data_IF_143155872431
#
_entry.id   IF_143155872431
#
_cell.length_a   1.000
_cell.length_b   1.000
_cell.length_c   1.000
_cell.angle_alpha   90.00
_cell.angle_beta   90.00
_cell.angle_gamma   90.00
#
_symmetry.space_group_name_H-M   'P 1'
#
loop_
_entity.id
_entity.type
_entity.pdbx_description
1 polymer ?
#
# COMPACT_ATOMS: atom_id res chain seq x y z
N UNK A 1 15.21 -6.11 -3.88
CA UNK A 1 14.17 -6.41 -3.14
C UNK A 1 14.76 -7.33 -1.91
N UNK A 2 14.58 -6.66 -0.59
CA UNK A 2 14.76 -7.16 0.21
C UNK A 2 13.60 -7.86 1.07
N UNK A 3 13.92 -9.06 1.55
CA UNK A 3 12.67 -9.62 2.51
C UNK A 3 13.49 -9.17 3.99
N UNK A 4 12.11 -8.52 4.85
CA UNK A 4 12.91 -8.61 6.08
C UNK A 4 12.16 -9.66 7.05
N UNK A 5 10.97 -9.90 6.67
CA UNK A 5 9.96 -10.94 7.96
C UNK A 5 9.48 -11.99 6.74
N UNK A 6 9.50 -12.96 7.33
CA UNK A 6 8.25 -14.44 6.55
C UNK A 6 7.96 -14.83 8.06
N UNK A 7 6.71 -15.03 7.74
CA UNK A 7 5.98 -16.34 8.51
C UNK A 7 4.96 -16.14 8.18
N UNK A 8 5.21 -17.63 7.59
CA UNK A 8 4.35 -18.46 6.84
C UNK A 8 4.68 -20.48 6.21
N UNK A 9 4.07 -20.72 6.71
CA UNK A 9 3.98 -21.95 6.31
C UNK A 9 3.58 -22.69 5.01
N UNK A 10 4.37 -23.50 4.56
CA UNK A 10 3.87 -24.29 3.11
C UNK A 10 2.71 -24.61 3.22
N UNK A 11 2.09 -23.69 2.02
CA UNK A 11 0.35 -24.07 1.76
C UNK A 11 -0.59 -23.46 3.16
N UNK A 12 0.13 -22.58 3.72
CA UNK A 12 -0.78 -22.16 4.85
C UNK A 12 -0.55 -20.77 4.72
N UNK A 13 -1.97 -20.03 5.12
CA UNK A 13 -1.90 -18.22 5.05
C UNK A 13 -0.63 -17.73 5.82
N UNK A 14 -0.41 -16.67 5.48
CA UNK A 14 1.57 -15.99 6.40
C UNK A 14 1.22 -14.60 5.95
N UNK A 15 2.15 -14.24 6.68
CA UNK A 15 2.53 -12.66 6.03
C UNK A 15 4.46 -12.64 5.93
N UNK A 16 4.28 -11.69 4.96
CA UNK A 16 5.71 -11.43 4.42
C UNK A 16 5.87 -9.58 4.55
N UNK A 17 6.94 -9.40 4.88
CA UNK A 17 7.73 -7.78 4.97
C UNK A 17 8.62 -8.10 4.28
N UNK A 18 8.16 -7.02 3.15
CA UNK A 18 9.06 -6.88 1.59
C UNK A 18 9.76 -5.35 1.81
N UNK A 19 10.60 -4.82 1.69
CA UNK A 19 11.06 -3.54 0.99
C UNK A 19 11.87 -3.62 -0.32
N UNK A 20 10.96 -2.95 -1.30
CA UNK A 20 11.54 -2.86 -2.49
C UNK A 20 12.73 -1.97 -2.81
N UNK A 21 13.95 -2.18 -3.63
CA UNK A 21 14.91 -1.18 -3.51
C UNK A 21 15.00 -1.10 -5.08
N UNK A 22 14.38 -1.67 -6.10
CA UNK A 22 15.04 -1.24 -7.35
C UNK A 22 13.06 -1.22 -8.18
N UNK A 23 13.18 -0.45 -8.94
CA UNK A 23 11.62 0.20 -10.03
C UNK A 23 11.30 -1.69 -10.42
N UNK A 24 12.24 -2.62 -10.46
CA UNK A 24 11.53 -3.72 -11.50
C UNK A 24 11.33 -4.74 -9.79
N UNK A 25 11.53 -4.13 -8.41
CA UNK A 25 11.15 -5.25 -7.54
C UNK A 25 9.59 -5.08 -7.13
N UNK A 26 8.57 -3.61 -7.87
CA UNK A 26 7.59 -2.94 -8.22
C UNK A 26 6.94 -4.40 -8.81
N UNK A 27 7.39 -4.80 -10.03
CA UNK A 27 7.14 -5.82 -10.70
C UNK A 27 6.65 -7.19 -10.60
N UNK A 28 7.61 -7.37 -9.31
CA UNK A 28 7.82 -8.92 -8.95
C UNK A 28 6.39 -8.68 -8.04
N UNK A 29 6.34 -7.71 -6.69
CA UNK A 29 5.20 -7.32 -5.95
C UNK A 29 3.94 -7.21 -6.67
N UNK A 30 3.84 -6.61 -7.77
CA UNK A 30 2.37 -6.91 -8.53
C UNK A 30 2.00 -8.09 -9.41
N UNK A 31 2.93 -8.86 -9.30
CA UNK A 31 2.62 -10.43 -9.42
C UNK A 31 2.11 -11.41 -8.19
N UNK A 32 2.93 -10.92 -7.52
CA UNK A 32 2.59 -11.97 -6.31
C UNK A 32 1.34 -11.29 -5.04
N UNK A 33 1.19 -10.08 -5.18
CA UNK A 33 -0.20 -9.65 -4.50
C UNK A 33 -1.53 -10.01 -5.57
N UNK A 34 -2.62 -10.35 -4.81
CA UNK A 34 -3.48 -10.84 -5.50
C UNK A 34 -4.78 -10.02 -4.80
N UNK A 35 -6.27 -10.03 -5.46
CA UNK A 35 -7.34 -9.04 -5.16
C UNK A 35 -7.78 -10.73 -4.11
N UNK A 36 -7.86 -10.20 -2.76
CA UNK A 36 -8.51 -10.49 -1.60
C UNK A 36 -6.95 -11.09 -1.13
N UNK A 37 -5.90 -10.35 -1.23
CA UNK A 37 -4.63 -10.50 -0.39
C UNK A 37 -5.28 -9.19 0.96
N UNK A 38 -4.14 -9.03 2.02
CA UNK A 38 -4.32 -8.09 2.91
C UNK A 38 -2.56 -7.15 2.79
N UNK A 39 -2.42 -6.41 2.59
CA UNK A 39 -1.60 -5.14 2.20
C UNK A 39 -1.01 -4.37 3.34
N UNK A 40 -0.35 -3.81 4.15
CA UNK A 40 0.30 -3.18 4.58
C UNK A 40 0.76 -1.80 4.06
N UNK A 41 0.71 -1.04 4.52
CA UNK A 41 1.71 0.08 3.74
C UNK A 41 1.44 1.43 4.73
N UNK A 42 2.33 2.47 4.00
CA UNK A 42 2.87 3.92 4.64
C UNK A 42 1.86 4.46 3.33
N UNK A 43 1.22 5.18 4.08
CA UNK A 43 0.47 6.30 2.85
C UNK A 43 0.21 7.86 3.45
N UNK A 44 -0.16 8.49 2.69
CA UNK A 44 -0.37 9.95 2.93
C UNK A 44 -1.79 10.09 2.33
N UNK A 45 -2.35 10.82 3.38
CA UNK A 45 -4.23 11.28 2.92
C UNK A 45 -3.93 12.48 3.70
N UNK A 46 -4.51 13.72 2.52
CA UNK A 46 -5.23 14.70 2.73
C UNK A 46 -6.66 14.58 3.45
N UNK A 47 -6.50 15.29 4.53
CA UNK A 47 -7.83 15.03 5.78
C UNK A 47 -8.40 16.67 5.81
N UNK A 48 -9.87 16.33 5.14
CA UNK A 48 -10.58 17.88 5.46
C UNK A 48 -11.18 18.27 7.13
N UNK A 49 -10.77 19.34 7.65
CA UNK A 49 -11.48 19.66 8.88
C UNK A 49 -12.47 20.28 8.36
N UNK A 50 -13.84 20.33 9.01
CA UNK A 50 -14.86 21.24 8.87
C UNK A 50 -15.00 21.88 10.32
N UNK A 51 -14.68 23.17 10.03
CA UNK A 51 -14.92 23.59 11.65
C UNK A 51 -16.46 24.46 11.47
N UNK A 52 -16.68 24.37 12.85
CA UNK A 52 -18.23 24.66 12.62
C UNK A 52 -18.79 25.73 12.11
N UNK A 53 -18.32 26.92 11.54
CA UNK A 53 -18.58 27.83 10.63
C UNK A 53 -18.13 26.93 9.30
N UNK A 54 -19.66 27.48 8.48
CA UNK A 54 -19.53 26.49 7.25
C UNK A 54 -18.77 27.32 5.87
N UNK A 55 -18.00 28.04 6.68
CA UNK A 55 -17.12 29.20 4.81
C UNK A 55 -15.49 28.75 5.15
N UNK A 56 -14.52 27.74 6.15
CA UNK A 56 -13.47 27.70 6.01
C UNK A 56 -13.19 26.33 5.97
N UNK A 57 -13.17 25.74 5.37
CA UNK A 57 -12.57 24.14 5.43
C UNK A 57 -10.27 24.46 5.05
N UNK A 58 -10.31 24.00 6.49
CA UNK A 58 -9.12 23.38 6.49
C UNK A 58 -8.38 22.21 6.27
N UNK A 59 -7.41 22.22 5.58
CA UNK A 59 -6.82 20.37 5.11
C UNK A 59 -5.16 20.02 5.33
N UNK A 60 -5.54 19.32 6.27
CA UNK A 60 -3.66 18.79 6.18
C UNK A 60 -3.62 17.45 5.72
N UNK A 61 -2.12 17.60 5.92
CA UNK A 61 -1.71 16.16 5.03
C UNK A 61 -1.58 14.90 5.97
N UNK A 62 -1.50 14.03 6.29
CA UNK A 62 -1.17 13.22 7.45
C UNK A 62 -0.80 11.90 6.79
N UNK A 63 0.01 11.31 7.63
CA UNK A 63 1.25 9.69 7.20
C UNK A 63 0.32 8.71 8.24
N UNK A 64 -0.03 7.72 7.64
CA UNK A 64 -1.00 6.86 8.44
C UNK A 64 -0.21 5.33 7.58
N UNK A 65 -0.46 4.61 8.55
CA UNK A 65 0.01 3.19 7.77
C UNK A 65 -1.27 2.25 7.87
N UNK A 66 -1.55 1.95 6.57
CA UNK A 66 -3.28 1.12 6.42
C UNK A 66 -2.68 -0.47 6.26
N UNK A 67 -3.52 -0.84 6.62
CA UNK A 67 -3.89 -2.13 6.24
C UNK A 67 -5.28 -2.23 5.41
N UNK A 68 -5.16 -2.89 4.26
CA UNK A 68 -6.33 -2.78 3.16
C UNK A 68 -6.01 -4.19 2.66
N UNK A 69 -7.74 -4.74 2.42
CA UNK A 69 -8.04 -5.57 1.64
C UNK A 69 -7.48 -5.33 -0.41
N UNK A 70 -7.06 -6.23 -0.45
CA UNK A 70 -6.67 -5.70 -2.34
C UNK A 70 -7.99 -5.94 -2.88
N UNK A 71 -8.19 -4.64 -3.61
CA UNK A 71 -9.92 -5.14 -4.49
C UNK A 71 -9.37 -5.35 -6.19
N UNK A 72 -8.66 -4.10 -6.22
CA UNK A 72 -8.03 -3.91 -7.67
C UNK A 72 -6.24 -3.67 -7.43
N UNK A 73 -5.52 -4.05 -8.45
CA UNK A 73 -4.61 -3.72 -8.90
C UNK A 73 -3.99 -3.12 -10.10
N UNK A 74 -3.08 -2.25 -10.19
CA UNK A 74 -2.80 -1.63 -11.46
C UNK A 74 -1.22 -1.11 -11.29
N UNK A 75 -0.59 -1.44 -12.79
CA UNK A 75 0.96 -1.73 -12.86
C UNK A 75 0.90 -0.93 -13.85
N UNK A 76 1.90 0.49 -13.46
CA UNK A 76 2.31 1.74 -14.83
C UNK A 76 3.66 0.94 -15.33
N UNK A 77 3.77 0.98 -16.42
CA UNK A 77 5.36 0.32 -16.95
C UNK A 77 6.51 1.78 -17.02
N UNK A 78 5.85 2.92 -17.82
CA UNK A 78 6.51 3.52 -17.63
C UNK A 78 7.49 4.30 -16.37
N UNK A 79 6.34 4.45 -15.01
CA UNK A 79 6.33 4.86 -14.36
C UNK A 79 6.69 4.03 -13.40
N UNK A 80 6.99 2.42 -13.52
CA UNK A 80 7.41 1.49 -12.72
C UNK A 80 5.97 1.39 -11.53
N UNK A 81 5.28 2.03 -11.25
CA UNK A 81 4.04 2.85 -10.23
C UNK A 81 3.33 1.27 -10.09
N UNK A 82 3.40 0.44 -8.86
CA UNK A 82 1.76 -0.39 -8.55
C UNK A 82 0.96 0.67 -7.57
N UNK A 83 0.05 0.47 -8.13
CA UNK A 83 -0.87 0.90 -7.57
C UNK A 83 -2.41 -0.28 -6.54
N UNK A 84 -2.44 -0.17 -5.78
CA UNK A 84 -3.57 -1.34 -5.28
C UNK A 84 -4.68 -0.68 -3.84
#
# INVERSE_FOLDING_TARGET
MKLKEKDFAVNQMGRVTIIPEESDDLWILYNIINSGDYVMADTSRKVHHQLNDSKNTTASHVRLSVHLKVTCRDFDKDSSTLRI
#
